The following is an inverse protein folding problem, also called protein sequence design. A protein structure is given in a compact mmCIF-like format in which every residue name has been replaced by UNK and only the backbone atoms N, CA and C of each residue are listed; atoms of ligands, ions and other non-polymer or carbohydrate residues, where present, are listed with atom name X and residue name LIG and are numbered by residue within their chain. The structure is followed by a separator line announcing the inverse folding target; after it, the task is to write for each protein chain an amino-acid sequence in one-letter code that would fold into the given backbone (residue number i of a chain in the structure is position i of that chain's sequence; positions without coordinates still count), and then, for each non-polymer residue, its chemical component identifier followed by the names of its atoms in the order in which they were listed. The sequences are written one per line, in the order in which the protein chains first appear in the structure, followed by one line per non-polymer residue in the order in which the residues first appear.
data_IF_432342025045
#
_entry.id   IF_432342025045
#
_cell.length_a   1.000
_cell.length_b   1.000
_cell.length_c   1.000
_cell.angle_alpha   90.00
_cell.angle_beta   90.00
_cell.angle_gamma   90.00
#
_symmetry.space_group_name_H-M   'P 1'
#
loop_
_entity.id
_entity.type
_entity.pdbx_description
1 polymer ?
#
# COMPACT_ATOMS: atom_id res chain seq x y z
N UNK A 1 -33.44 19.62 -15.30
CA UNK A 1 -33.60 19.00 -16.46
C UNK A 1 -33.76 17.83 -16.20
N UNK A 2 -34.64 16.77 -16.86
CA UNK A 2 -34.93 15.61 -16.47
C UNK A 2 -34.06 14.34 -17.00
N UNK A 3 -32.68 14.57 -16.20
CA UNK A 3 -31.80 13.68 -16.54
C UNK A 3 -31.99 12.59 -15.47
N UNK A 4 -31.77 11.36 -15.52
CA UNK A 4 -32.12 10.04 -15.21
C UNK A 4 -30.20 9.67 -15.07
N UNK A 5 -29.56 10.27 -15.69
CA UNK A 5 -28.16 9.70 -15.64
C UNK A 5 -27.08 11.02 -15.03
N UNK A 6 -26.28 10.97 -14.05
CA UNK A 6 -25.78 11.66 -13.59
C UNK A 6 -24.88 12.18 -14.66
N UNK A 7 -23.96 13.54 -14.17
CA UNK A 7 -22.94 14.11 -14.99
C UNK A 7 -21.76 14.54 -14.07
N UNK A 8 -20.84 14.11 -14.52
CA UNK A 8 -19.51 14.15 -13.95
C UNK A 8 -18.39 14.59 -15.06
N UNK A 9 -18.05 16.23 -14.58
CA UNK A 9 -17.50 17.03 -15.43
C UNK A 9 -15.82 17.44 -14.70
N UNK A 10 -14.70 16.39 -15.70
CA UNK A 10 -13.46 17.36 -15.35
C UNK A 10 -13.19 18.65 -16.35
N UNK A 11 -13.20 19.66 -16.01
CA UNK A 11 -12.96 20.97 -16.59
C UNK A 11 -11.44 21.16 -16.90
N UNK A 12 -10.67 20.26 -17.44
CA UNK A 12 -9.48 19.84 -18.03
C UNK A 12 -8.43 20.83 -18.84
N UNK A 13 -8.88 22.65 -18.58
CA UNK A 13 -8.05 23.84 -19.24
C UNK A 13 -6.46 23.84 -19.25
N UNK A 14 -5.98 23.43 -18.75
CA UNK A 14 -4.43 23.26 -19.27
C UNK A 14 -3.49 21.49 -19.00
N UNK A 15 -3.16 21.09 -19.81
CA UNK A 15 -2.36 20.05 -19.69
C UNK A 15 -1.22 20.18 -18.25
N UNK A 16 -1.23 18.74 -18.04
CA UNK A 16 -0.08 18.80 -17.06
C UNK A 16 1.13 19.17 -17.31
N UNK A 17 1.73 19.69 -18.25
CA UNK A 17 2.66 20.12 -19.16
C UNK A 17 2.98 21.60 -19.40
N UNK A 18 1.61 22.07 -18.23
CA UNK A 18 1.75 23.79 -18.71
C UNK A 18 1.14 24.04 -20.18
N UNK A 19 0.69 23.56 -20.90
CA UNK A 19 0.09 23.53 -22.37
C UNK A 19 -0.94 24.35 -22.24
N UNK A 20 -1.40 25.55 -22.19
CA UNK A 20 -2.93 26.03 -22.59
C UNK A 20 -3.84 25.21 -23.82
N UNK A 21 -4.79 25.03 -22.82
CA UNK A 21 -5.93 23.93 -23.35
C UNK A 21 -6.97 24.92 -24.25
N UNK A 22 -6.96 25.69 -23.32
CA UNK A 22 -8.33 26.51 -22.92
C UNK A 22 -8.55 28.13 -24.31
N UNK A 23 -8.99 27.47 -25.19
CA UNK A 23 -9.58 28.33 -25.93
C UNK A 23 -10.79 29.03 -25.43
N UNK A 24 -11.17 30.58 -25.73
CA UNK A 24 -12.24 31.13 -25.20
C UNK A 24 -13.34 30.35 -25.49
N UNK A 25 -13.30 29.59 -26.12
CA UNK A 25 -15.29 29.16 -27.25
C UNK A 25 -15.40 28.17 -25.81
N UNK A 26 -14.17 27.12 -25.51
CA UNK A 26 -14.27 26.02 -25.05
C UNK A 26 -15.02 26.19 -23.11
N UNK A 27 -14.18 27.73 -22.88
CA UNK A 27 -14.78 27.81 -21.38
C UNK A 27 -16.60 28.77 -21.66
N UNK A 28 -16.83 29.14 -22.37
CA UNK A 28 -18.32 29.65 -22.70
C UNK A 28 -18.99 28.73 -22.54
N UNK A 29 -18.52 27.53 -23.37
CA UNK A 29 -19.35 26.48 -23.53
C UNK A 29 -19.33 25.61 -22.20
N UNK A 30 -18.13 25.05 -21.30
CA UNK A 30 -18.65 24.82 -20.11
C UNK A 30 -19.64 25.84 -19.55
N UNK A 31 -19.28 27.02 -18.90
CA UNK A 31 -19.94 27.76 -18.22
C UNK A 31 -21.47 27.84 -18.76
N UNK A 32 -21.89 28.26 -19.61
CA UNK A 32 -23.43 27.63 -20.11
C UNK A 32 -24.24 27.20 -20.55
N UNK A 33 -23.41 25.77 -21.41
CA UNK A 33 -23.86 24.63 -21.68
C UNK A 33 -24.05 23.31 -20.94
N UNK A 34 -22.41 22.89 -19.97
CA UNK A 34 -22.54 21.96 -19.13
C UNK A 34 -22.45 21.87 -18.08
N UNK A 35 -22.11 22.79 -17.55
CA UNK A 35 -21.86 22.88 -16.01
C UNK A 35 -23.22 23.04 -15.17
N UNK A 36 -24.20 23.97 -16.00
CA UNK A 36 -25.60 23.79 -15.56
C UNK A 36 -26.27 22.91 -15.65
N UNK A 37 -25.58 21.51 -15.75
CA UNK A 37 -26.44 20.12 -16.24
C UNK A 37 -25.50 19.47 -15.20
N UNK A 38 -24.69 19.52 -14.45
CA UNK A 38 -23.52 18.41 -14.19
C UNK A 38 -24.05 17.96 -12.73
N UNK A 39 -24.08 16.94 -12.35
CA UNK A 39 -24.24 16.92 -11.12
C UNK A 39 -23.03 16.63 -10.38
N UNK A 40 -21.99 17.31 -10.53
CA UNK A 40 -19.91 17.12 -10.19
C UNK A 40 -19.33 17.82 -11.05
N UNK A 41 -18.92 18.88 -11.00
CA UNK A 41 -17.82 19.85 -11.64
C UNK A 41 -16.64 19.28 -10.92
N UNK A 42 -15.17 18.92 -11.30
CA UNK A 42 -14.03 18.76 -10.11
C UNK A 42 -12.98 19.34 -11.04
N UNK A 43 -13.11 21.22 -10.54
CA UNK A 43 -11.81 21.78 -11.46
C UNK A 43 -10.88 21.85 -10.24
N UNK A 44 -9.45 21.68 -10.66
CA UNK A 44 -8.14 22.00 -9.65
C UNK A 44 -8.48 24.03 -9.21
N UNK A 45 -7.55 23.92 -8.60
CA UNK A 45 -7.48 25.39 -8.19
C UNK A 45 -7.45 26.66 -9.09
N UNK A 46 -6.50 26.11 -11.07
CA UNK A 46 -6.21 26.92 -11.61
C UNK A 46 -7.58 27.36 -12.52
N UNK A 47 -8.21 25.91 -12.71
CA UNK A 47 -9.19 25.80 -13.44
C UNK A 47 -10.88 26.44 -12.75
N UNK A 48 -11.04 26.02 -11.51
CA UNK A 48 -11.80 27.10 -10.92
C UNK A 48 -11.39 28.28 -10.92
N UNK A 49 -10.32 29.21 -10.98
CA UNK A 49 -9.86 30.43 -10.88
C UNK A 49 -10.60 31.49 -12.09
N UNK A 50 -10.02 30.09 -13.37
CA UNK A 50 -10.82 30.60 -15.04
C UNK A 50 -12.09 30.35 -15.07
N UNK A 51 -12.92 29.36 -14.49
CA UNK A 51 -13.90 29.42 -14.35
C UNK A 51 -15.06 30.56 -13.71
N UNK A 52 -14.43 30.68 -12.48
CA UNK A 52 -15.48 31.95 -11.47
C UNK A 52 -14.56 33.13 -11.56
N UNK A 53 -13.31 33.72 -12.15
CA UNK A 53 -12.47 34.73 -11.45
C UNK A 53 -12.02 35.38 -10.08
N UNK A 54 -12.71 34.13 -9.25
CA UNK A 54 -12.00 34.33 -8.53
C UNK A 54 -10.69 33.55 -8.05
N UNK A 55 -10.34 34.53 -7.39
CA UNK A 55 -8.27 34.08 -7.34
C UNK A 55 -8.78 33.40 -5.71
N UNK A 56 -8.13 32.13 -5.78
CA UNK A 56 -8.17 30.97 -4.51
C UNK A 56 -6.80 31.16 -3.79
N UNK A 57 -6.82 31.50 -2.48
CA UNK A 57 -5.53 30.85 -1.56
C UNK A 57 -5.74 30.51 -0.43
N UNK A 58 -7.03 30.24 -0.26
CA UNK A 58 -7.33 29.52 0.93
C UNK A 58 -8.97 28.66 1.10
N UNK A 59 -9.30 28.28 1.80
CA UNK A 59 -10.50 27.88 1.92
C UNK A 59 -11.82 28.87 1.95
N UNK A 60 -11.79 29.75 2.04
CA UNK A 60 -12.81 31.40 1.72
C UNK A 60 -13.25 31.24 0.45
N UNK A 61 -12.17 31.01 -0.42
CA UNK A 61 -11.87 31.93 -1.63
C UNK A 61 -12.41 30.64 -2.67
N UNK A 62 -11.94 29.80 -1.75
CA UNK A 62 -12.53 28.00 -2.72
C UNK A 62 -14.04 28.00 -2.35
N UNK A 63 -14.51 28.10 -1.02
CA UNK A 63 -15.81 27.99 -1.40
C UNK A 63 -16.78 29.07 -1.84
N UNK A 64 -16.36 30.56 -1.78
CA UNK A 64 -16.84 31.38 -2.66
C UNK A 64 -16.84 30.76 -4.26
N UNK A 65 -15.68 30.56 -4.62
CA UNK A 65 -15.84 30.37 -5.94
C UNK A 65 -16.57 28.45 -6.15
N UNK A 66 -16.94 27.45 -5.21
CA UNK A 66 -17.77 26.98 -5.63
C UNK A 66 -19.69 27.34 -5.24
N UNK A 67 -19.89 28.17 -4.88
CA UNK A 67 -21.06 29.27 -4.78
C UNK A 67 -21.42 29.15 -5.77
N UNK A 68 -20.08 30.29 -6.60
CA UNK A 68 -20.21 30.94 -8.13
C UNK A 68 -20.64 29.32 -9.44
N UNK A 69 -20.29 28.50 -8.80
CA UNK A 69 -20.92 27.64 -9.63
C UNK A 69 -21.79 26.50 -9.82
N UNK A 70 -22.25 26.50 -8.30
CA UNK A 70 -23.06 25.93 -7.90
C UNK A 70 -24.41 27.13 -8.38
N UNK A 71 -24.28 28.41 -8.31
CA UNK A 71 -25.28 29.37 -8.61
C UNK A 71 -25.46 29.79 -10.24
N UNK A 72 -24.60 28.85 -11.20
CA UNK A 72 -24.69 28.98 -12.53
C UNK A 72 -25.64 27.43 -12.52
N UNK A 73 -25.46 26.59 -11.68
CA UNK A 73 -27.07 25.82 -12.31
C UNK A 73 -25.52 24.46 -11.60
N UNK A 74 -25.08 23.97 -11.38
CA UNK A 74 -24.09 22.92 -10.87
C UNK A 74 -24.72 22.51 -9.46
N UNK A 75 -24.98 20.99 -9.48
CA UNK A 75 -25.74 20.17 -8.38
C UNK A 75 -24.27 20.42 -7.24
N UNK A 76 -23.06 20.12 -8.17
CA UNK A 76 -21.75 19.53 -6.86
C UNK A 76 -20.95 20.17 -7.33
N UNK A 77 -19.76 20.62 -6.61
CA UNK A 77 -18.77 21.10 -7.00
C UNK A 77 -17.29 20.80 -6.27
N UNK A 78 -16.01 20.46 -6.63
CA UNK A 78 -15.28 19.76 -5.97
C UNK A 78 -14.34 20.00 -6.26
N UNK A 79 -13.49 21.47 -5.95
CA UNK A 79 -12.36 21.63 -5.93
C UNK A 79 -11.23 21.56 -5.27
N UNK A 80 -10.24 20.83 -6.33
CA UNK A 80 -8.96 20.07 -5.82
C UNK A 80 -7.67 20.62 -5.66
N UNK A 81 -7.03 20.07 -4.93
CA UNK A 81 -5.43 20.70 -4.70
C UNK A 81 -5.25 21.93 -4.30
N UNK A 82 -6.07 22.03 -2.78
CA UNK A 82 -5.22 23.56 -2.44
C UNK A 82 -4.51 23.39 -1.62
N UNK A 83 -3.29 24.15 -1.53
CA UNK A 83 -1.88 23.86 -0.99
C UNK A 83 -1.94 24.72 0.23
N UNK A 84 -2.40 23.68 1.13
CA UNK A 84 -2.11 24.60 3.02
C UNK A 84 -0.93 24.17 3.59
N UNK A 85 0.26 23.83 2.53
CA UNK A 85 1.34 24.08 3.42
C UNK A 85 1.86 22.79 3.36
N UNK A 86 1.55 22.15 4.61
CA UNK A 86 2.01 20.64 4.90
C UNK A 86 1.06 19.55 4.33
N UNK A 87 -0.44 19.79 4.25
CA UNK A 87 -1.29 19.11 3.83
C UNK A 87 -1.52 19.79 2.26
N UNK A 88 -2.61 19.09 1.26
CA UNK A 88 -3.62 19.07 -0.02
C UNK A 88 -4.71 19.07 0.80
N UNK A 89 -5.81 20.26 0.03
CA UNK A 89 -7.27 19.71 0.56
C UNK A 89 -8.09 19.45 -0.33
N UNK A 90 -9.03 19.30 -0.80
CA UNK A 90 -10.11 19.47 -1.47
C UNK A 90 -11.58 19.86 -0.95
N UNK A 91 -12.13 20.56 -1.60
CA UNK A 91 -13.64 21.10 -0.89
C UNK A 91 -14.34 20.78 -1.79
N UNK A 92 -15.35 20.07 -1.26
CA UNK A 92 -16.88 19.54 -1.59
C UNK A 92 -17.87 20.62 -1.16
N UNK A 93 -18.48 21.16 -2.09
CA UNK A 93 -19.89 21.82 -2.03
C UNK A 93 -20.85 21.35 -2.91
N UNK A 94 -22.50 21.16 -2.02
CA UNK A 94 -23.30 20.82 -3.05
C UNK A 94 -24.26 22.01 -2.89
N UNK A 95 -25.41 21.63 -3.96
CA UNK A 95 -26.50 22.54 -4.04
C UNK A 95 -27.31 22.79 -2.43
N UNK A 96 -27.31 21.32 -1.69
CA UNK A 96 -28.19 21.36 -1.08
C UNK A 96 -27.51 22.12 0.69
N UNK A 97 -26.96 22.47 0.26
CA UNK A 97 -25.97 23.07 1.56
C UNK A 97 -25.10 22.28 2.22
N UNK A 98 -24.80 20.88 1.52
CA UNK A 98 -23.72 19.42 2.00
C UNK A 98 -22.46 20.28 1.73
N UNK A 99 -21.62 20.66 3.00
CA UNK A 99 -20.11 20.79 2.49
C UNK A 99 -18.82 19.71 3.14
N UNK A 100 -17.98 19.35 2.85
CA UNK A 100 -16.73 18.67 3.15
C UNK A 100 -15.73 19.01 2.70
N UNK A 101 -14.45 19.06 3.84
CA UNK A 101 -12.96 18.90 3.30
C UNK A 101 -12.38 17.69 3.13
N UNK A 102 -11.52 17.43 2.53
CA UNK A 102 -10.81 16.22 2.54
C UNK A 102 -9.30 17.00 2.69
N UNK A 103 -8.72 16.86 3.67
CA UNK A 103 -6.87 16.99 4.04
C UNK A 103 -6.21 15.99 3.41
N UNK A 104 -5.29 15.89 3.09
CA UNK A 104 -4.47 14.73 3.36
C UNK A 104 -2.91 14.79 3.02
N UNK A 105 -1.75 14.71 4.11
CA UNK A 105 -0.66 15.16 4.17
C UNK A 105 -0.01 15.06 2.72
N UNK A 106 0.74 15.93 2.20
CA UNK A 106 1.52 15.88 0.76
C UNK A 106 2.24 15.31 0.42
N UNK A 107 2.11 14.18 -0.32
CA UNK A 107 2.79 12.94 -1.09
C UNK A 107 4.02 13.73 -2.11
N UNK A 108 4.92 13.47 -1.24
CA UNK A 108 6.00 13.96 -2.35
C UNK A 108 6.45 13.25 -3.94
N UNK A 109 6.19 14.24 -5.11
CA UNK A 109 6.44 13.65 -6.24
C UNK A 109 5.96 14.43 -7.52
N UNK A 110 6.02 14.32 -8.46
CA UNK A 110 5.03 14.53 -9.39
C UNK A 110 4.31 13.53 -10.23
N UNK A 111 3.36 13.52 -10.22
CA UNK A 111 1.94 12.30 -10.60
C UNK A 111 1.00 12.79 -12.09
N UNK A 112 1.38 11.61 -12.59
CA UNK A 112 0.37 12.40 -14.11
C UNK A 112 -1.29 11.34 -14.01
N UNK A 113 -2.07 11.93 -14.60
CA UNK A 113 -3.57 12.02 -14.37
C UNK A 113 -4.32 11.48 -13.34
N UNK A 114 -3.74 12.28 -11.74
CA UNK A 114 -4.03 12.38 -11.05
C UNK A 114 -6.07 12.56 -10.78
N UNK A 115 -6.08 14.33 -11.56
CA UNK A 115 -7.26 14.77 -12.10
C UNK A 115 -8.11 13.67 -12.28
N UNK A 116 -8.10 13.33 -13.83
CA UNK A 116 -8.48 12.32 -14.50
C UNK A 116 -9.18 11.17 -13.49
N UNK A 117 -8.03 10.32 -12.92
CA UNK A 117 -8.59 9.40 -12.30
C UNK A 117 -9.07 9.65 -11.46
N UNK A 118 -9.44 10.80 -10.21
CA UNK A 118 -10.53 11.39 -9.70
C UNK A 118 -11.53 11.05 -10.29
N UNK A 119 -12.14 11.96 -11.13
CA UNK A 119 -12.93 12.34 -11.61
C UNK A 119 -14.10 10.78 -12.68
N UNK A 120 -13.09 10.10 -13.32
CA UNK A 120 -13.67 8.89 -13.68
C UNK A 120 -13.95 7.76 -12.51
N UNK A 121 -12.96 7.70 -11.56
CA UNK A 121 -13.43 7.20 -10.19
C UNK A 121 -14.82 7.16 -9.59
N UNK A 122 -15.30 8.99 -9.14
CA UNK A 122 -16.33 9.80 -8.77
C UNK A 122 -17.11 8.81 -9.64
N UNK A 123 -17.16 9.35 -11.20
CA UNK A 123 -18.27 8.90 -11.78
C UNK A 123 -18.66 7.19 -12.15
N UNK A 124 -17.44 5.97 -11.61
CA UNK A 124 -17.90 4.76 -11.74
C UNK A 124 -18.55 4.76 -10.25
N UNK A 125 -18.29 5.12 -9.27
CA UNK A 125 -18.92 5.45 -7.92
C UNK A 125 -20.03 5.45 -7.76
N UNK A 126 -20.39 6.97 -8.68
CA UNK A 126 -22.24 7.17 -9.24
C UNK A 126 -22.37 6.25 -9.63
N UNK A 127 -21.92 5.43 -10.75
CA UNK A 127 -22.73 4.43 -11.48
C UNK A 127 -23.03 3.51 -10.63
N UNK A 128 -22.50 2.61 -9.44
CA UNK A 128 -22.85 1.67 -8.70
C UNK A 128 -23.68 1.72 -8.04
N UNK A 129 -24.61 3.69 -7.80
CA UNK A 129 -25.92 3.84 -7.16
C UNK A 129 -25.26 4.82 -5.79
N UNK A 130 -23.85 4.88 -5.74
CA UNK A 130 -23.32 5.93 -4.28
C UNK A 130 -23.82 7.45 -4.72
N UNK A 131 -23.74 8.34 -3.06
CA UNK A 131 -24.49 9.25 -3.26
C UNK A 131 -22.60 10.21 -3.73
N UNK A 132 -23.12 11.65 -4.01
CA UNK A 132 -21.33 12.32 -4.88
C UNK A 132 -20.32 12.22 -3.50
N UNK A 133 -20.94 12.46 -2.03
CA UNK A 133 -20.12 12.39 -0.84
C UNK A 133 -19.34 11.07 -0.52
N UNK A 134 -19.90 10.13 -0.68
CA UNK A 134 -19.40 8.79 -0.48
C UNK A 134 -18.56 8.38 -1.69
N UNK A 135 -19.02 9.01 -2.87
CA UNK A 135 -18.62 8.25 -4.08
C UNK A 135 -17.18 9.21 -4.53
N UNK A 136 -16.70 10.72 -3.59
CA UNK A 136 -15.73 11.78 -3.40
C UNK A 136 -14.87 10.86 -2.60
N UNK A 137 -15.24 10.55 -1.36
CA UNK A 137 -14.52 9.44 -0.02
C UNK A 137 -13.68 8.43 -0.87
N UNK A 138 -14.62 7.72 -1.72
CA UNK A 138 -14.15 6.25 -2.17
C UNK A 138 -12.97 6.28 -3.12
N UNK A 139 -13.47 7.32 -4.33
CA UNK A 139 -12.61 7.79 -5.34
C UNK A 139 -10.96 8.30 -4.74
N UNK A 140 -11.07 8.88 -3.82
CA UNK A 140 -9.86 9.70 -3.12
C UNK A 140 -8.85 8.68 -2.60
N UNK A 141 -9.70 7.91 -1.62
CA UNK A 141 -9.17 6.50 -1.11
C UNK A 141 -8.50 5.62 -1.92
N UNK A 142 -9.09 5.84 -3.21
CA UNK A 142 -8.48 4.57 -4.18
C UNK A 142 -7.19 5.63 -4.99
N UNK A 143 -7.20 6.82 -5.34
CA UNK A 143 -6.89 8.05 -5.94
C UNK A 143 -5.08 7.77 -4.75
N UNK A 144 -5.40 7.88 -3.47
CA UNK A 144 -4.19 7.95 -2.21
C UNK A 144 -3.50 6.93 -2.59
N UNK A 145 -4.16 5.10 -2.16
CA UNK A 145 -3.20 4.58 -2.69
C UNK A 145 -2.28 4.03 -3.86
N UNK A 146 -3.18 4.65 -5.05
CA UNK A 146 -2.54 4.52 -6.42
C UNK A 146 -1.28 5.48 -6.50
N UNK A 147 -0.88 6.36 -5.58
CA UNK A 147 -0.73 7.87 -5.46
C UNK A 147 1.11 7.05 -4.72
N UNK A 148 0.28 6.41 -3.20
CA UNK A 148 1.61 5.86 -3.21
C UNK A 148 2.59 4.35 -3.55
N UNK A 149 1.59 4.25 -4.38
CA UNK A 149 2.30 3.11 -5.57
C UNK A 149 2.38 3.23 -6.70
N UNK A 150 2.84 4.36 -7.31
CA UNK A 150 2.94 5.21 -8.17
C UNK A 150 4.53 4.93 -8.59
N UNK A 151 4.23 4.55 -10.31
CA UNK A 151 5.66 3.70 -10.65
C UNK A 151 6.06 4.71 -11.87
N UNK A 152 7.46 4.68 -11.49
CA UNK A 152 8.21 5.42 -12.50
C UNK A 152 8.49 4.52 -13.60
N UNK A 153 7.59 4.46 -14.94
CA UNK A 153 7.96 3.84 -15.97
C UNK A 153 9.29 4.88 -16.93
N UNK A 154 10.22 4.48 -17.30
CA UNK A 154 11.40 5.18 -17.78
C UNK A 154 11.86 6.81 -16.82
N UNK A 155 12.18 7.14 -17.58
CA UNK A 155 12.51 8.77 -16.68
C UNK A 155 11.52 9.53 -16.84
N UNK A 156 10.18 9.34 -17.34
CA UNK A 156 8.50 10.04 -17.30
C UNK A 156 8.59 10.41 -15.45
N UNK A 157 7.21 11.03 -15.52
CA UNK A 157 6.58 11.54 -14.58
C UNK A 157 5.89 10.21 -13.71
N UNK A 158 5.90 9.92 -12.71
CA UNK A 158 4.75 8.36 -11.87
C UNK A 158 3.58 8.20 -12.72
N UNK A 159 3.30 7.20 -12.95
CA UNK A 159 2.19 6.83 -13.45
C UNK A 159 1.50 6.15 -12.33
N UNK A 160 0.11 6.24 -12.17
CA UNK A 160 -0.73 5.34 -11.35
C UNK A 160 -1.96 4.80 -11.88
N UNK A 161 -1.88 3.55 -11.12
CA UNK A 161 -3.12 2.63 -11.76
C UNK A 161 -3.94 3.07 -11.07
N UNK A 162 -5.10 3.36 -11.53
CA UNK A 162 -6.58 3.03 -11.11
C UNK A 162 -7.12 2.31 -10.34
N UNK A 163 -6.59 0.72 -10.84
CA UNK A 163 -7.37 -0.29 -10.06
C UNK A 163 -6.49 -0.76 -8.47
N UNK A 164 -5.69 -0.05 -8.88
CA UNK A 164 -4.73 -0.45 -7.16
C UNK A 164 -5.11 -1.11 -6.26
N UNK A 165 -6.50 -0.48 -5.44
CA UNK A 165 -7.02 -1.07 -4.60
C UNK A 165 -7.97 -2.28 -4.61
N UNK A 166 -8.82 -2.50 -5.78
CA UNK A 166 -8.92 -3.48 -6.55
C UNK A 166 -8.18 -4.69 -6.81
N UNK A 167 -6.94 -4.63 -6.98
CA UNK A 167 -5.68 -5.49 -6.95
C UNK A 167 -5.09 -5.85 -5.75
N UNK A 168 -4.73 -4.84 -4.43
CA UNK A 168 -4.71 -4.90 -3.56
C UNK A 168 -5.44 -6.11 -2.66
N UNK A 169 -7.04 -5.51 -2.75
CA UNK A 169 -7.65 -6.50 -1.94
C UNK A 169 -8.04 -7.65 -3.01
N UNK A 170 -7.65 -7.93 -4.19
CA UNK A 170 -7.96 -9.31 -4.15
C UNK A 170 -6.54 -10.02 -4.12
N UNK A 171 -5.05 -9.57 -3.94
CA UNK A 171 -4.30 -10.01 -3.48
C UNK A 171 -4.25 -10.00 -2.12
N UNK A 172 -5.13 -9.47 -1.15
CA UNK A 172 -5.06 -9.84 0.58
C UNK A 172 -5.88 -11.46 0.45
N UNK A 173 -6.75 -11.48 -0.03
CA UNK A 173 -7.68 -12.54 -0.24
C UNK A 173 -6.96 -13.72 -0.94
N UNK A 174 -6.26 -13.57 -1.67
CA UNK A 174 -5.48 -14.62 -2.55
C UNK A 174 -4.14 -15.42 -1.08
N UNK A 175 -3.49 -14.10 -0.48
CA UNK A 175 -2.94 -14.59 0.36
C UNK A 175 -3.32 -14.97 1.82
N UNK A 176 -4.76 -14.57 2.52
CA UNK A 176 -4.87 -15.12 3.30
C UNK A 176 -5.62 -16.63 2.90
N UNK A 177 -6.18 -16.81 1.84
CA UNK A 177 -6.50 -18.20 1.37
C UNK A 177 -5.13 -19.12 1.65
N UNK A 178 -3.93 -18.47 0.74
CA UNK A 178 -2.76 -19.35 0.41
C UNK A 178 -1.95 -19.98 2.17
N UNK A 179 -2.74 -18.65 3.17
CA UNK A 179 -1.69 -19.20 4.71
C UNK A 179 -2.63 -20.02 4.97
N UNK A 180 -4.19 -20.31 4.59
CA UNK A 180 -5.19 -21.07 5.24
C UNK A 180 -4.58 -22.33 4.77
N UNK A 181 -4.48 -22.83 3.50
CA UNK A 181 -4.19 -23.93 3.06
C UNK A 181 -2.80 -24.34 3.37
N UNK A 182 -1.46 -23.51 3.20
CA UNK A 182 -0.25 -24.06 3.77
C UNK A 182 -0.46 -24.69 4.92
N UNK A 183 -0.98 -24.02 6.39
CA UNK A 183 -1.05 -24.25 8.08
C UNK A 183 -1.22 -26.04 8.07
N UNK A 184 -2.01 -26.55 7.06
CA UNK A 184 -1.84 -28.17 7.65
C UNK A 184 -0.80 -28.85 7.25
N UNK A 185 0.07 -28.17 5.68
CA UNK A 185 1.38 -28.87 5.38
C UNK A 185 2.27 -28.06 6.50
N UNK A 186 2.57 -27.01 6.99
CA UNK A 186 3.34 -26.74 8.38
C UNK A 186 3.17 -27.68 9.57
N UNK A 187 2.31 -28.45 9.74
CA UNK A 187 1.97 -29.20 10.95
C UNK A 187 2.28 -30.72 10.47
N UNK A 188 2.53 -30.94 9.06
CA UNK A 188 2.66 -32.26 8.97
C UNK A 188 4.44 -32.80 8.17
N UNK A 189 4.84 -31.60 7.62
CA UNK A 189 6.13 -31.07 7.20
C UNK A 189 7.34 -30.25 8.00
N UNK A 190 7.02 -30.20 9.47
CA UNK A 190 8.21 -29.45 9.35
C UNK A 190 8.66 -30.06 10.88
N UNK A 191 9.54 -30.14 11.21
CA UNK A 191 10.33 -30.45 12.31
C UNK A 191 10.37 -29.53 13.80
N UNK A 192 9.64 -30.38 14.94
CA UNK A 192 9.45 -29.45 16.33
C UNK A 192 10.47 -28.89 16.81
N UNK A 193 11.67 -29.33 16.48
CA UNK A 193 13.06 -28.66 17.01
C UNK A 193 13.45 -27.61 16.34
N UNK A 194 12.84 -27.37 15.23
CA UNK A 194 13.17 -26.06 14.44
C UNK A 194 12.12 -24.73 14.96
N UNK A 195 11.53 -24.95 16.18
CA UNK A 195 10.54 -24.06 16.70
C UNK A 195 11.15 -23.53 17.92
N UNK A 196 11.34 -22.23 18.03
CA UNK A 196 11.70 -21.25 19.03
C UNK A 196 11.12 -21.28 20.45
N UNK A 197 11.39 -20.92 21.53
CA UNK A 197 10.77 -20.56 22.83
C UNK A 197 9.43 -19.92 22.26
N UNK A 198 9.80 -18.88 21.95
CA UNK A 198 8.87 -17.71 21.76
C UNK A 198 7.87 -18.07 20.12
N UNK A 199 7.81 -19.49 19.53
CA UNK A 199 6.95 -19.48 18.73
C UNK A 199 7.85 -19.34 16.87
N UNK A 200 7.18 -20.07 16.26
CA UNK A 200 7.59 -19.21 14.70
C UNK A 200 6.34 -18.45 13.89
N UNK A 201 6.37 -17.76 13.21
CA UNK A 201 5.38 -17.25 12.19
C UNK A 201 5.96 -17.16 11.45
N UNK A 202 5.07 -17.58 9.92
CA UNK A 202 5.07 -17.71 8.46
C UNK A 202 4.54 -16.27 8.35
N UNK A 203 5.47 -15.39 7.37
CA UNK A 203 4.65 -13.93 6.85
C UNK A 203 4.43 -14.13 5.41
N UNK A 204 3.36 -13.69 4.83
CA UNK A 204 3.40 -13.47 3.05
C UNK A 204 2.79 -12.15 3.16
N UNK A 205 3.57 -11.20 1.86
CA UNK A 205 3.32 -9.93 1.47
C UNK A 205 2.76 -9.70 0.02
N UNK A 206 1.86 -8.79 -0.04
CA UNK A 206 1.10 -8.22 -1.28
C UNK A 206 2.53 -7.93 -1.85
N UNK A 207 2.32 -7.54 -3.89
CA UNK A 207 3.41 -6.90 -4.21
C UNK A 207 3.77 -5.63 -3.79
N UNK A 208 5.29 -5.19 -3.72
CA UNK A 208 5.94 -3.54 -2.95
C UNK A 208 5.31 -4.06 -2.26
N UNK A 209 4.95 -4.35 -0.55
CA UNK A 209 4.38 -3.72 0.32
C UNK A 209 4.97 -2.51 1.27
N UNK A 210 4.24 -1.80 1.74
CA UNK A 210 4.84 -0.52 2.06
C UNK A 210 4.81 -0.44 3.67
N UNK A 211 4.23 -1.16 4.38
CA UNK A 211 3.90 -0.76 5.81
C UNK A 211 3.53 -2.27 6.40
N UNK A 212 4.12 -2.92 7.95
CA UNK A 212 3.73 -3.95 8.20
C UNK A 212 2.56 -4.43 8.48
N UNK A 213 1.57 -3.75 7.86
CA UNK A 213 -0.20 -4.50 7.73
C UNK A 213 0.14 -4.94 6.37
N UNK A 214 0.80 -4.34 5.39
CA UNK A 214 0.60 -5.25 3.82
C UNK A 214 1.38 -6.73 3.97
N UNK A 215 1.59 -7.02 4.97
CA UNK A 215 2.27 -8.84 5.39
C UNK A 215 0.71 -9.33 6.69
N UNK A 216 0.87 -11.10 5.88
CA UNK A 216 -0.16 -11.50 6.60
C UNK A 216 0.53 -12.24 7.63
N UNK A 217 0.26 -12.98 8.37
CA UNK A 217 0.88 -14.48 9.40
C UNK A 217 -0.21 -14.56 10.15
N UNK A 218 0.04 -15.80 11.13
CA UNK A 218 -1.03 -16.33 11.83
C UNK A 218 -1.04 -15.56 13.36
N UNK A 219 -2.26 -14.99 13.83
CA UNK A 219 -2.33 -13.97 15.12
C UNK A 219 -1.74 -15.13 16.34
N UNK A 220 -1.63 -16.06 16.07
CA UNK A 220 -1.29 -17.20 17.69
C UNK A 220 0.22 -18.00 17.13
N UNK A 221 0.98 -17.77 15.78
CA UNK A 221 1.92 -18.08 16.16
C UNK A 221 2.12 -19.85 15.86
N UNK A 222 3.34 -20.77 15.47
CA UNK A 222 3.40 -21.97 15.26
C UNK A 222 4.31 -22.22 16.69
N UNK A 223 3.29 -22.71 17.63
CA UNK A 223 4.32 -23.18 18.58
C UNK A 223 4.57 -25.09 18.87
N UNK A 224 5.41 -25.47 19.27
CA UNK A 224 5.17 -27.01 19.99
C UNK A 224 4.33 -27.54 20.98
N UNK A 225 3.59 -28.51 20.16
CA UNK A 225 2.87 -29.06 20.69
C UNK A 225 2.67 -30.30 20.77
N UNK A 226 3.48 -30.78 21.92
CA UNK A 226 3.91 -32.41 22.44
C UNK A 226 5.50 -32.26 21.61
N UNK A 227 5.10 -33.27 20.34
CA UNK A 227 6.21 -33.55 19.61
C UNK A 227 5.96 -32.73 18.07
N UNK A 228 5.09 -32.43 17.69
CA UNK A 228 4.66 -31.73 16.65
C UNK A 228 4.60 -30.42 16.82
N UNK A 229 4.77 -29.68 15.50
CA UNK A 229 4.34 -27.99 15.34
C UNK A 229 2.80 -28.08 15.65
N UNK A 230 2.32 -27.17 15.49
CA UNK A 230 1.14 -26.88 15.80
C UNK A 230 0.75 -25.16 14.94
N UNK A 231 0.05 -24.82 14.29
CA UNK A 231 -0.55 -23.44 13.99
C UNK A 231 -1.58 -23.32 15.19
N UNK A 232 -1.67 -21.45 15.48
CA UNK A 232 -2.57 -21.19 16.45
C UNK A 232 -3.12 -20.14 16.01
N UNK A 233 -4.87 -20.01 16.00
CA UNK A 233 -5.07 -18.82 15.21
C UNK A 233 -5.22 -18.64 13.96
N UNK A 234 -5.66 -17.54 12.70
CA UNK A 234 -6.12 -17.53 11.43
C UNK A 234 -4.65 -16.59 11.13
N UNK A 235 -4.61 -17.03 9.62
CA UNK A 235 -4.02 -15.81 8.80
C UNK A 235 -4.80 -14.78 9.06
N UNK A 236 -3.85 -13.60 8.89
CA UNK A 236 -4.22 -11.81 9.32
C UNK A 236 -3.22 -10.92 9.07
N UNK A 237 -3.68 -10.20 8.06
CA UNK A 237 -2.95 -8.67 7.74
C UNK A 237 -2.25 -8.36 9.24
N UNK A 238 -1.18 -7.63 9.49
CA UNK A 238 -0.24 -7.00 10.66
C UNK A 238 -0.55 -8.37 11.82
N UNK A 239 -1.09 -9.47 11.36
CA UNK A 239 -0.45 -10.05 12.75
C UNK A 239 0.71 -10.30 13.15
N UNK A 240 1.99 -10.10 12.30
CA UNK A 240 3.26 -10.27 12.64
C UNK A 240 4.06 -9.56 12.41
N UNK A 241 4.10 -7.79 13.00
CA UNK A 241 5.33 -6.92 13.13
C UNK A 241 6.66 -7.32 12.61
N UNK A 242 7.22 -8.45 14.00
CA UNK A 242 8.83 -8.82 13.35
C UNK A 242 8.79 -9.30 11.98
N UNK A 243 8.27 -10.39 11.75
CA UNK A 243 7.94 -10.85 9.97
C UNK A 243 7.95 -9.98 9.25
N UNK A 244 6.70 -9.22 9.31
CA UNK A 244 6.71 -8.09 8.47
C UNK A 244 7.78 -7.06 8.30
N UNK A 245 8.57 -6.96 9.19
CA UNK A 245 9.72 -6.00 8.86
C UNK A 245 11.02 -6.94 8.34
N UNK A 246 11.23 -8.40 8.79
CA UNK A 246 12.06 -9.25 7.85
C UNK A 246 11.85 -8.67 5.96
N UNK A 247 10.02 -9.40 5.65
CA UNK A 247 9.89 -8.88 4.42
C UNK A 247 9.87 -8.08 4.09
N UNK A 248 9.67 -6.67 4.33
CA UNK A 248 9.98 -5.63 4.41
C UNK A 248 11.33 -5.18 3.83
N UNK A 249 12.13 -5.31 5.13
CA UNK A 249 13.92 -4.97 4.51
C UNK A 249 14.23 -6.21 3.49
N UNK A 250 14.39 -7.12 3.29
CA UNK A 250 14.39 -7.91 2.06
C UNK A 250 13.87 -7.80 0.97
N UNK A 251 12.82 -7.18 0.70
CA UNK A 251 11.92 -6.61 -0.12
C UNK A 251 12.65 -5.79 -0.73
N UNK A 252 13.02 -4.39 -0.38
CA UNK A 252 13.64 -3.13 -0.91
C UNK A 252 14.63 -3.97 -1.53
N UNK A 253 15.96 -4.93 -1.37
CA UNK A 253 16.51 -5.45 -2.24
C UNK A 253 16.29 -6.58 -3.17
N UNK A 254 15.55 -6.99 -2.91
CA UNK A 254 14.48 -8.42 -3.89
C UNK A 254 13.27 -8.33 -3.77
N UNK A 255 12.52 -7.31 -4.81
CA UNK A 255 10.92 -7.44 -4.45
C UNK A 255 10.64 -8.99 -4.94
N UNK A 256 11.18 -9.42 -5.51
CA UNK A 256 10.27 -10.67 -5.67
C UNK A 256 10.43 -11.76 -4.19
N UNK A 257 11.12 -11.34 -3.25
CA UNK A 257 11.21 -11.70 -1.49
C UNK A 257 9.98 -11.36 -1.11
N UNK A 258 8.46 -12.23 -0.93
CA UNK A 258 7.40 -11.47 -0.15
C UNK A 258 6.86 -12.25 0.87
N UNK A 259 8.10 -13.87 0.90
CA UNK A 259 7.59 -14.57 2.08
C UNK A 259 8.94 -14.25 3.20
N UNK A 260 8.58 -15.09 4.57
CA UNK A 260 9.74 -15.09 5.79
C UNK A 260 9.25 -15.82 7.07
N UNK A 261 10.00 -16.99 7.58
CA UNK A 261 9.67 -17.65 8.32
C UNK A 261 10.92 -17.84 9.67
N UNK A 262 10.22 -17.13 11.01
CA UNK A 262 11.69 -17.55 11.92
C UNK A 262 11.84 -19.05 12.22
N UNK A 263 13.04 -19.42 12.60
CA UNK A 263 13.05 -20.72 13.18
C UNK A 263 14.13 -20.25 14.66
N UNK A 264 14.47 -21.24 15.08
CA UNK A 264 15.11 -21.49 16.74
C UNK A 264 16.67 -21.46 15.65
N UNK A 265 17.06 -20.65 16.67
CA UNK A 265 19.07 -20.57 16.13
C UNK A 265 19.36 -21.79 16.80
N UNK A 266 20.50 -22.36 16.77
CA UNK A 266 21.72 -23.05 17.60
C UNK A 266 22.55 -23.94 16.28
N UNK A 267 23.49 -24.36 16.45
CA UNK A 267 24.82 -24.42 15.81
C UNK A 267 24.09 -25.97 14.79
N UNK A 268 23.11 -27.00 15.66
CA UNK A 268 22.99 -27.89 14.55
C UNK A 268 21.81 -27.56 13.56
N UNK A 269 20.96 -26.29 14.19
CA UNK A 269 19.96 -26.09 12.87
C UNK A 269 20.75 -25.14 11.50
N UNK A 270 21.95 -24.37 12.43
CA UNK A 270 22.25 -23.93 11.22
C UNK A 270 23.13 -24.81 10.36
N UNK A 271 24.35 -25.78 10.86
CA UNK A 271 24.53 -26.53 9.73
C UNK A 271 23.71 -27.15 9.18
N UNK A 272 22.38 -27.87 9.83
CA UNK A 272 21.27 -28.39 8.88
C UNK A 272 20.85 -27.25 8.10
N UNK A 273 21.01 -26.25 8.29
CA UNK A 273 20.66 -25.07 6.82
C UNK A 273 21.98 -25.40 5.37
N UNK A 274 22.76 -24.99 5.89
CA UNK A 274 23.65 -25.39 5.34
C UNK A 274 24.13 -26.55 4.33
N UNK A 275 23.52 -28.03 4.99
CA UNK A 275 23.73 -28.86 4.57
C UNK A 275 22.49 -29.33 3.71
N UNK A 276 21.54 -28.37 4.12
CA UNK A 276 20.41 -28.51 2.98
C UNK A 276 20.71 -27.21 2.07
N UNK A 277 21.75 -26.62 1.32
CA UNK A 277 21.97 -25.91 0.37
C UNK A 277 22.14 -24.79 0.50
N UNK A 278 21.44 -23.71 1.53
CA UNK A 278 21.04 -23.06 1.36
C UNK A 278 21.85 -21.66 1.85
N UNK A 279 22.23 -20.37 0.94
CA UNK A 279 22.94 -19.74 1.58
C UNK A 279 22.37 -18.92 2.56
N UNK A 280 23.49 -18.23 3.47
CA UNK A 280 23.42 -17.84 4.92
C UNK A 280 24.19 -16.61 4.90
N UNK A 281 23.13 -15.65 5.62
CA UNK A 281 24.12 -14.31 6.42
C UNK A 281 23.77 -14.37 7.99
N UNK A 282 24.84 -13.29 8.23
CA UNK A 282 24.63 -12.99 9.71
C UNK A 282 24.44 -11.90 9.91
N UNK A 283 24.14 -11.04 11.15
CA UNK A 283 24.33 -9.29 11.29
C UNK A 283 24.41 -10.28 13.51
N UNK A 284 25.30 -8.94 13.78
CA UNK A 284 25.59 -8.57 15.17
C UNK A 284 24.21 -7.89 15.58
N UNK A 285 23.73 -7.98 16.90
CA UNK A 285 22.88 -6.69 17.56
C UNK A 285 23.55 -5.82 18.32
N UNK A 286 24.88 -6.34 18.03
CA UNK A 286 26.19 -5.36 18.80
C UNK A 286 26.48 -3.86 17.97
N UNK A 287 26.41 -4.24 16.86
CA UNK A 287 26.90 -3.26 15.71
C UNK A 287 25.88 -2.01 15.30
N UNK A 288 24.17 -2.14 16.29
CA UNK A 288 23.19 -1.72 16.18
C UNK A 288 23.48 -0.01 16.29
N UNK A 289 23.28 0.96 15.54
CA UNK A 289 23.04 2.33 15.74
C UNK A 289 22.04 2.65 16.76
N UNK A 290 22.20 3.60 17.57
CA UNK A 290 20.98 3.90 18.32
C UNK A 290 19.81 4.56 17.91
N UNK A 291 19.79 4.83 16.33
CA UNK A 291 18.56 5.60 16.42
C UNK A 291 17.42 5.05 15.07
N UNK A 292 17.63 3.86 14.71
CA UNK A 292 16.98 2.85 13.69
C UNK A 292 16.47 1.62 14.66
N UNK A 293 15.52 0.88 13.83
CA UNK A 293 14.86 -0.16 14.48
C UNK A 293 15.80 -1.38 14.27
N UNK A 294 15.99 -2.01 15.69
CA UNK A 294 16.95 -2.82 15.70
C UNK A 294 16.78 -4.05 14.65
N UNK A 295 15.98 -4.43 13.79
CA UNK A 295 15.31 -5.50 12.63
C UNK A 295 15.61 -5.27 11.88
N UNK A 296 14.46 -4.31 11.18
CA UNK A 296 14.72 -3.69 9.56
C UNK A 296 16.60 -3.44 9.25
N UNK A 297 17.19 -2.88 10.30
CA UNK A 297 18.52 -2.48 9.87
C UNK A 297 19.53 -3.70 9.65
N UNK A 298 19.45 -5.10 11.05
CA UNK A 298 20.27 -6.30 10.60
C UNK A 298 19.74 -6.73 9.48
N UNK A 299 18.62 -6.78 9.17
CA UNK A 299 18.64 -7.88 7.76
C UNK A 299 19.15 -7.15 6.39
N UNK A 300 19.06 -5.51 6.61
CA UNK A 300 19.31 -5.01 5.45
C UNK A 300 21.13 -4.89 5.38
N UNK A 301 21.45 -4.77 6.55
CA UNK A 301 22.80 -5.04 6.69
C UNK A 301 23.75 -6.13 6.24
N UNK A 302 23.30 -7.27 6.84
CA UNK A 302 23.54 -8.87 6.46
C UNK A 302 23.59 -9.17 4.99
N UNK A 303 22.29 -8.37 4.11
CA UNK A 303 21.87 -8.68 2.73
C UNK A 303 23.21 -7.83 1.88
N UNK A 304 23.21 -6.64 2.40
CA UNK A 304 24.59 -5.50 1.55
C UNK A 304 25.42 -6.65 2.08
N UNK A 305 26.34 -6.76 2.98
CA UNK A 305 27.07 -7.32 3.18
C UNK A 305 27.37 -8.74 2.38
N UNK A 306 26.48 -9.77 2.25
CA UNK A 306 26.28 -10.70 1.53
C UNK A 306 26.42 -10.22 -0.10
N UNK A 307 26.11 -8.80 -0.36
CA UNK A 307 25.74 -8.50 -2.09
C UNK A 307 24.29 -8.66 -2.52
N UNK A 308 23.22 -10.02 -2.05
CA UNK A 308 22.56 -10.30 -2.29
C UNK A 308 21.15 -10.78 -1.57
N UNK A 309 20.14 -11.41 -1.50
CA UNK A 309 19.26 -11.88 -0.61
C UNK A 309 19.40 -13.31 -0.37
N UNK A 310 20.33 -13.55 0.78
CA UNK A 310 20.64 -15.03 0.93
C UNK A 310 18.82 -15.83 1.00
N UNK A 311 19.37 -17.24 0.94
CA UNK A 311 17.97 -17.98 1.62
C UNK A 311 17.86 -18.12 3.29
N UNK A 312 18.80 -17.79 4.35
CA UNK A 312 18.46 -17.44 5.37
C UNK A 312 19.29 -16.63 6.06
N UNK A 313 18.99 -15.37 6.72
CA UNK A 313 19.57 -14.73 7.66
C UNK A 313 19.36 -14.47 9.30
N UNK A 314 20.50 -14.87 10.00
CA UNK A 314 20.72 -15.03 10.94
C UNK A 314 21.40 -14.00 12.47
N UNK A 315 21.24 -14.46 13.56
CA UNK A 315 21.90 -13.55 14.40
C UNK A 315 21.74 -14.52 16.03
N UNK A 316 23.00 -13.99 16.56
CA UNK A 316 23.28 -14.72 17.75
C UNK A 316 22.34 -14.07 18.78
N UNK A 317 21.44 -13.63 18.55
CA UNK A 317 20.59 -12.68 19.62
C UNK A 317 21.27 -11.94 20.73
N UNK A 318 20.87 -11.13 21.40
CA UNK A 318 21.57 -9.94 22.46
C UNK A 318 20.56 -10.18 23.57
N UNK A 319 20.99 -9.54 25.07
CA UNK A 319 20.45 -8.77 26.13
C UNK A 319 18.70 -8.80 26.15
N UNK A 320 18.11 -9.81 26.21
CA UNK A 320 16.84 -10.24 26.12
C UNK A 320 16.03 -10.32 25.10
N UNK A 321 17.21 -10.94 23.50
CA UNK A 321 16.45 -11.31 22.68
C UNK A 321 17.00 -12.39 22.36
N UNK A 322 16.07 -13.63 22.02
CA UNK A 322 16.45 -14.65 21.77
C UNK A 322 16.86 -15.07 20.45
N UNK A 323 17.91 -15.35 20.03
CA UNK A 323 18.67 -16.07 18.82
C UNK A 323 17.87 -16.54 17.66
N UNK A 324 18.06 -16.17 16.48
CA UNK A 324 16.97 -16.33 15.70
C UNK A 324 17.46 -16.85 14.01
N UNK A 325 17.35 -17.83 13.47
CA UNK A 325 17.36 -18.20 11.95
C UNK A 325 16.10 -17.55 11.41
N UNK A 326 15.96 -17.19 10.51
CA UNK A 326 14.96 -15.86 9.12
C UNK A 326 14.74 -16.92 7.89
N UNK A 327 14.18 -17.77 7.27
CA UNK A 327 14.77 -18.18 6.41
C UNK A 327 13.49 -17.85 5.14
N UNK A 328 14.03 -16.94 4.13
CA UNK A 328 13.80 -16.18 3.11
C UNK A 328 13.06 -16.70 1.88
N UNK A 329 12.00 -16.46 0.94
CA UNK A 329 11.44 -17.09 -0.23
C UNK A 329 10.46 -16.26 -0.68
N UNK A 330 10.27 -16.90 -1.79
CA UNK A 330 9.18 -15.41 -2.69
C UNK A 330 7.86 -15.79 -2.25
N UNK A 331 7.39 -16.86 -1.53
CA UNK A 331 6.22 -17.21 -1.46
C UNK A 331 6.09 -18.37 -0.05
N UNK A 332 4.92 -18.68 0.40
CA UNK A 332 4.93 -19.79 1.32
C UNK A 332 5.47 -20.71 1.52
N UNK A 333 5.46 -21.44 -0.28
CA UNK A 333 5.93 -22.65 -0.77
C UNK A 333 6.94 -22.62 -0.69
N UNK A 334 7.81 -21.89 -1.31
CA UNK A 334 9.35 -21.74 -1.60
C UNK A 334 9.73 -21.58 -0.03
N UNK A 335 9.20 -21.19 1.03
CA UNK A 335 9.74 -21.23 2.28
C UNK A 335 9.62 -22.45 2.91
N UNK A 336 8.37 -22.65 2.60
CA UNK A 336 8.01 -24.54 3.48
C UNK A 336 9.11 -25.71 2.71
N UNK A 337 9.05 -25.12 1.27
CA UNK A 337 10.29 -26.14 1.00
C UNK A 337 11.77 -26.32 1.35
N UNK A 338 12.23 -25.19 1.84
CA UNK A 338 13.52 -24.85 2.71
C UNK A 338 13.13 -25.30 3.76
N UNK A 339 12.24 -24.85 4.79
CA UNK A 339 12.01 -26.06 5.85
C UNK A 339 11.95 -27.37 5.91
N UNK A 340 11.50 -28.45 4.75
CA UNK A 340 11.51 -29.61 4.32
C UNK A 340 12.85 -29.95 4.51
N UNK A 341 13.52 -28.77 3.47
CA UNK A 341 14.88 -29.80 3.62
C UNK A 341 15.79 -29.37 4.60
N UNK A 342 15.57 -28.79 5.48
CA UNK A 342 16.37 -28.23 6.38
C UNK A 342 16.42 -29.18 7.59
N UNK A 343 14.58 -29.67 7.85
CA UNK A 343 14.06 -30.60 8.61
C UNK A 343 14.50 -32.08 8.65
N UNK A 344 15.35 -33.08 6.53
CA UNK A 344 15.63 -33.68 6.89
C UNK A 344 16.76 -34.06 7.21
N UNK A 345 17.65 -32.91 6.99
CA UNK A 345 19.13 -32.85 7.45
C UNK A 345 19.13 -32.49 8.67
N UNK A 346 18.44 -32.74 9.79
CA UNK A 346 17.99 -32.58 11.13
C UNK A 346 18.08 -34.14 11.66
N UNK A 347 17.66 -34.91 10.64
CA UNK A 347 17.40 -36.44 11.08
C UNK A 347 19.25 -37.23 11.09
N UNK A 348 20.06 -36.68 9.81
CA UNK A 348 21.33 -36.95 9.49
C UNK A 348 22.42 -36.75 10.86
#
# INVERSE_FOLDING_TARGET
GDRTIPLVIDPVLRATTGASLAKEELIVVLKRKLIPLCTLVTPNRSEAEVLTGVRISGSEQAEKAAEQLISKGASGVLIKGIDNGEDISDYLSMADGTTRVFSTPRIEGLFHGTGCILSALIAGHISLGRDVLSSVMKARESLLLGIERGQAIGKGIRVIEPLEVILVEAQKSQILDTLTVIRGNIEKAIDVRLLPEVGSNLGYSITSPARETDVAGYTGRIVREGDRPRVIGCPQFGASKHIARIILAAGKHNPNIRSAMNIKFNDRNLAACEKAGLSSASFSRYDEPKEVSSMSWGVDDAITSFGSVPDAIWDAGGKGKEPMIRILGRDPKDVLEKMIRISKNLQE
#
